data_IF_961734073439
#
_entry.id   IF_961734073439
#
_cell.length_a   1.000
_cell.length_b   1.000
_cell.length_c   1.000
_cell.angle_alpha   90.00
_cell.angle_beta   90.00
_cell.angle_gamma   90.00
#
_symmetry.space_group_name_H-M   'P 1'
#
loop_
_entity.id
_entity.type
_entity.pdbx_description
1 polymer ?
#
# COMPACT_ATOMS: atom_id res chain seq x y z
N UNK A 1 -17.62 14.12 10.72
CA UNK A 1 -19.08 14.29 10.88
C UNK A 1 -19.09 15.43 12.42
N UNK A 2 -19.59 16.12 12.86
CA UNK A 2 -19.81 17.12 14.11
C UNK A 2 -21.12 17.40 14.61
N UNK A 3 -21.46 17.72 15.44
CA UNK A 3 -22.82 17.87 16.02
C UNK A 3 -22.96 18.54 17.85
N UNK A 4 -23.71 19.01 17.71
CA UNK A 4 -23.87 19.80 18.90
C UNK A 4 -23.74 18.74 20.30
N UNK A 5 -23.74 19.35 21.65
CA UNK A 5 -24.02 18.39 22.96
C UNK A 5 -25.19 18.16 23.22
N UNK A 6 -25.67 17.35 23.87
CA UNK A 6 -27.13 17.20 24.76
C UNK A 6 -27.24 16.83 25.67
N UNK A 7 -28.30 17.80 26.35
CA UNK A 7 -28.10 17.39 27.75
C UNK A 7 -29.60 16.96 28.24
N UNK A 8 -29.72 15.81 29.38
CA UNK A 8 -30.33 15.61 29.89
C UNK A 8 -31.06 16.24 31.74
N UNK A 9 -31.95 16.49 31.99
CA UNK A 9 -32.49 16.83 33.36
C UNK A 9 -32.51 15.95 33.73
N UNK A 10 -32.89 14.48 34.17
CA UNK A 10 -33.09 13.86 34.84
C UNK A 10 -32.29 12.04 34.94
N UNK A 11 -31.58 12.15 33.78
CA UNK A 11 -30.39 11.47 33.68
C UNK A 11 -29.01 11.86 33.30
N UNK A 12 -27.80 11.99 33.68
CA UNK A 12 -26.56 11.80 33.25
C UNK A 12 -26.29 10.94 32.28
N UNK A 13 -26.63 9.95 31.87
CA UNK A 13 -25.68 8.79 31.01
C UNK A 13 -26.67 9.37 29.68
N UNK A 14 -26.05 9.67 28.69
CA UNK A 14 -26.37 10.06 27.18
C UNK A 14 -25.43 8.87 26.39
N UNK A 15 -25.86 7.97 25.59
CA UNK A 15 -25.63 7.00 24.35
C UNK A 15 -26.00 8.06 23.08
N UNK A 16 -24.74 8.09 22.45
CA UNK A 16 -25.30 8.69 21.31
C UNK A 16 -24.50 7.85 19.93
N UNK A 17 -25.44 8.02 19.04
CA UNK A 17 -25.09 6.80 17.43
C UNK A 17 -25.23 7.91 16.61
N UNK A 18 -24.12 7.55 15.80
CA UNK A 18 -24.42 7.97 14.32
C UNK A 18 -24.87 7.05 13.39
N UNK A 19 -25.77 7.40 12.28
CA UNK A 19 -26.20 6.53 11.77
C UNK A 19 -25.92 7.06 10.38
N UNK A 20 -25.47 6.50 8.83
CA UNK A 20 -25.14 5.64 8.01
C UNK A 20 -26.43 5.21 7.00
N UNK A 21 -27.09 5.88 6.02
CA UNK A 21 -28.51 4.90 5.48
C UNK A 21 -27.66 5.08 3.95
N UNK A 22 -27.42 3.66 3.35
CA UNK A 22 -26.35 3.91 1.87
C UNK A 22 -27.53 2.85 1.32
N UNK A 23 -28.28 3.27 0.28
CA UNK A 23 -29.01 2.43 -0.19
C UNK A 23 -30.43 1.50 0.34
N UNK A 24 -31.18 2.58 1.73
CA UNK A 24 -31.72 1.31 1.69
C UNK A 24 -31.01 0.38 3.17
N UNK A 25 -29.90 0.16 3.07
CA UNK A 25 -28.97 -0.61 4.54
C UNK A 25 -28.46 0.63 5.46
N UNK A 26 -28.78 0.14 6.75
CA UNK A 26 -28.29 1.21 7.77
C UNK A 26 -27.41 0.57 8.39
N UNK A 27 -26.19 1.67 8.75
CA UNK A 27 -25.03 1.15 9.67
C UNK A 27 -25.41 2.27 10.73
N UNK A 28 -25.09 1.13 11.95
CA UNK A 28 -24.86 2.68 13.17
C UNK A 28 -23.89 2.29 13.69
N UNK A 29 -22.77 3.63 14.07
CA UNK A 29 -21.49 3.96 14.98
C UNK A 29 -22.13 4.00 15.94
N UNK A 30 -21.37 4.38 17.44
CA UNK A 30 -21.07 4.53 18.31
C UNK A 30 -19.89 5.59 18.97
N UNK A 31 -19.97 6.76 18.21
CA UNK A 31 -18.90 7.80 18.51
C UNK A 31 -18.77 8.22 19.68
N UNK A 32 -17.56 8.42 20.20
CA UNK A 32 -17.29 8.95 21.69
C UNK A 32 -17.06 11.07 21.30
N UNK A 33 -17.82 11.35 22.35
CA UNK A 33 -18.31 13.13 21.97
C UNK A 33 -18.66 13.21 20.96
N UNK A 34 -18.89 14.95 20.04
CA UNK A 34 -19.48 15.24 19.69
C UNK A 34 -18.89 15.39 18.20
N UNK A 35 -18.55 14.24 18.07
CA UNK A 35 -17.12 14.35 16.94
C UNK A 35 -16.98 12.67 15.96
N UNK A 36 -17.14 12.48 15.08
CA UNK A 36 -16.75 11.32 14.14
C UNK A 36 -15.80 11.52 13.33
N UNK A 37 -15.11 10.57 12.89
CA UNK A 37 -14.11 11.02 11.62
C UNK A 37 -14.12 9.71 10.79
N UNK A 38 -13.71 9.75 9.74
CA UNK A 38 -14.34 8.55 9.01
C UNK A 38 -13.45 8.30 7.47
N UNK A 39 -12.74 7.02 7.27
CA UNK A 39 -11.76 6.87 6.44
C UNK A 39 -12.62 6.36 5.70
N UNK A 40 -12.56 7.36 4.73
CA UNK A 40 -13.31 6.81 2.63
C UNK A 40 -13.10 5.89 2.26
N UNK A 41 -11.61 5.67 2.51
CA UNK A 41 -11.39 4.12 1.98
C UNK A 41 -11.13 2.58 2.29
N UNK A 42 -11.44 3.08 4.01
CA UNK A 42 -11.43 2.02 4.82
C UNK A 42 -12.83 1.47 4.90
N UNK A 43 -13.80 2.27 4.55
CA UNK A 43 -15.21 2.65 4.85
C UNK A 43 -16.16 1.64 3.78
N UNK A 44 -15.70 1.28 2.57
CA UNK A 44 -16.75 0.84 1.44
C UNK A 44 -17.98 1.58 1.26
N UNK A 45 -17.49 3.18 1.11
CA UNK A 45 -18.94 4.02 0.52
C UNK A 45 -19.21 4.03 -0.85
N UNK A 46 -19.99 4.16 -1.26
CA UNK A 46 -20.32 4.44 -2.49
C UNK A 46 -19.80 5.86 -2.63
N UNK A 47 -19.12 5.86 -4.30
CA UNK A 47 -19.27 7.02 -5.09
C UNK A 47 -19.98 7.60 -5.97
N UNK A 48 -19.92 8.64 -5.78
CA UNK A 48 -21.43 9.35 -6.54
C UNK A 48 -22.10 9.17 -6.07
N UNK A 49 -22.59 8.43 -5.16
CA UNK A 49 -24.23 8.27 -4.29
C UNK A 49 -24.38 9.20 -3.49
N UNK A 50 -25.51 9.48 -2.87
CA UNK A 50 -26.11 10.10 -2.03
C UNK A 50 -26.36 9.41 -0.66
N UNK A 51 -25.60 9.70 0.58
CA UNK A 51 -25.23 8.56 1.53
C UNK A 51 -25.86 9.68 2.76
N UNK A 52 -27.24 9.60 3.12
CA UNK A 52 -27.64 9.97 4.00
C UNK A 52 -27.33 9.56 5.56
N UNK A 53 -26.76 10.69 6.56
CA UNK A 53 -26.93 10.33 7.75
C UNK A 53 -27.58 11.20 8.95
N UNK A 54 -27.73 10.71 10.33
CA UNK A 54 -28.24 11.51 11.16
C UNK A 54 -27.39 11.10 12.68
N UNK A 55 -27.73 11.63 13.56
CA UNK A 55 -27.43 11.51 14.99
C UNK A 55 -28.15 11.25 15.75
N UNK A 56 -28.23 10.19 16.47
CA UNK A 56 -29.32 10.12 17.78
C UNK A 56 -28.82 10.15 19.25
N UNK A 57 -29.56 10.69 20.00
CA UNK A 57 -29.18 10.71 21.56
C UNK A 57 -30.35 9.64 22.37
N UNK A 58 -30.04 9.27 22.94
CA UNK A 58 -30.84 8.32 24.25
C UNK A 58 -30.54 8.42 25.42
N UNK A 59 -31.06 9.03 26.26
CA UNK A 59 -30.88 7.95 27.89
C UNK A 59 -31.39 6.94 27.94
N UNK A 60 -31.99 6.33 27.13
CA UNK A 60 -32.67 4.70 27.71
C UNK A 60 -34.16 4.95 27.94
N UNK A 61 -35.28 6.03 28.02
CA UNK A 61 -36.52 6.72 28.14
C UNK A 61 -36.96 7.22 26.89
N UNK A 62 -36.19 8.04 26.60
CA UNK A 62 -36.24 9.35 25.51
C UNK A 62 -35.39 9.13 24.69
N UNK A 63 -35.16 9.61 23.29
CA UNK A 63 -34.74 9.62 21.99
C UNK A 63 -34.77 11.35 21.34
N UNK A 64 -34.04 12.00 21.08
CA UNK A 64 -33.64 13.04 20.44
C UNK A 64 -32.80 12.52 18.96
N UNK A 65 -33.55 13.31 18.18
CA UNK A 65 -33.17 12.76 16.28
C UNK A 65 -32.45 13.96 15.92
N UNK A 66 -31.20 14.44 15.64
CA UNK A 66 -30.95 15.31 14.40
C UNK A 66 -31.65 15.46 13.18
N UNK A 67 -32.03 16.11 13.02
CA UNK A 67 -32.11 16.01 11.03
C UNK A 67 -31.44 15.00 10.11
N UNK A 68 -32.06 14.35 9.87
CA UNK A 68 -30.68 14.07 8.42
C UNK A 68 -30.44 14.55 7.22
N UNK A 69 -29.33 14.36 7.49
CA UNK A 69 -28.38 15.17 6.35
C UNK A 69 -27.83 14.18 4.96
N UNK A 70 -27.35 14.59 3.66
CA UNK A 70 -26.32 14.48 2.76
C UNK A 70 -25.28 14.68 2.53
N UNK A 71 -24.42 13.41 1.73
CA UNK A 71 -23.02 13.97 1.97
C UNK A 71 -23.04 12.84 0.67
N UNK A 72 -21.63 13.39 0.00
CA UNK A 72 -21.12 12.04 -1.57
C UNK A 72 -20.32 11.97 -1.86
N UNK A 73 -19.66 10.46 -1.48
CA UNK A 73 -18.14 10.63 -1.47
C UNK A 73 -17.79 10.78 -3.41
N UNK A 74 -16.48 11.48 -3.18
CA UNK A 74 -16.40 12.06 -5.03
C UNK A 74 -16.25 10.69 -5.77
N UNK A 75 -16.55 10.58 -6.97
CA UNK A 75 -16.15 9.88 -7.85
C UNK A 75 -14.66 10.01 -8.54
N UNK A 76 -13.97 11.21 -8.23
CA UNK A 76 -12.92 11.79 -8.28
C UNK A 76 -11.74 10.77 -7.49
N UNK A 77 -11.78 9.96 -6.51
CA UNK A 77 -11.74 9.51 -5.64
C UNK A 77 -11.37 8.23 -5.52
N UNK A 78 -12.40 7.41 -6.66
CA UNK A 78 -12.14 5.94 -7.66
C UNK A 78 -10.73 5.92 -7.93
N UNK A 79 -10.10 4.75 -7.17
CA UNK A 79 -9.18 4.04 -7.46
C UNK A 79 -9.50 2.58 -7.38
N UNK A 80 -8.74 2.26 -8.81
CA UNK A 80 -8.71 0.33 -8.92
C UNK A 80 -7.78 -0.16 -10.23
N UNK A 81 -6.51 0.80 -10.13
CA UNK A 81 -5.28 0.58 -11.18
C UNK A 81 -5.53 1.02 -12.31
N UNK A 82 -4.93 0.99 -13.27
CA UNK A 82 -3.92 -0.29 -13.44
C UNK A 82 -2.57 0.50 -12.67
N UNK A 83 -2.64 1.77 -12.27
CA UNK A 83 -1.08 2.21 -11.85
C UNK A 83 -1.24 2.90 -10.23
N UNK A 84 -0.54 1.81 -9.49
CA UNK A 84 -0.22 2.12 -7.73
C UNK A 84 1.10 3.25 -7.48
N UNK A 85 0.27 3.90 -6.63
CA UNK A 85 1.67 4.98 -6.17
C UNK A 85 1.89 4.98 -4.91
N UNK A 86 3.50 4.50 -4.73
CA UNK A 86 3.90 3.95 -2.94
C UNK A 86 4.41 5.72 -2.70
N UNK A 87 4.82 6.16 -1.62
CA UNK A 87 5.48 6.97 -1.09
C UNK A 87 5.41 7.11 -0.06
N UNK A 88 6.96 7.10 0.65
CA UNK A 88 7.57 7.33 1.96
C UNK A 88 6.58 7.98 3.30
N UNK A 89 6.25 8.98 2.68
CA UNK A 89 5.14 10.38 3.22
C UNK A 89 3.43 9.92 2.60
N UNK A 90 3.49 8.54 2.20
CA UNK A 90 1.77 7.97 1.85
C UNK A 90 1.36 7.63 2.89
N UNK A 91 -0.04 6.37 3.11
CA UNK A 91 -0.45 5.89 3.61
C UNK A 91 -0.86 4.31 3.40
N UNK A 92 -1.08 3.34 4.33
CA UNK A 92 -1.81 1.95 3.99
C UNK A 92 -3.14 1.85 4.46
N UNK A 93 -3.12 2.69 5.56
CA UNK A 93 -4.54 3.16 5.98
C UNK A 93 -5.45 3.79 4.91
N UNK A 94 -4.72 5.44 5.18
CA UNK A 94 -5.58 5.91 4.53
C UNK A 94 -5.34 6.57 3.20
N UNK A 95 -4.48 6.21 2.32
CA UNK A 95 -3.89 6.20 0.90
C UNK A 95 -4.93 5.09 0.46
N UNK A 96 -4.99 5.09 -0.86
CA UNK A 96 -5.42 4.36 -2.17
C UNK A 96 -4.71 3.77 -3.25
N UNK A 97 -3.93 4.55 -2.99
CA UNK A 97 -2.75 4.30 -3.83
C UNK A 97 -2.86 4.98 -5.31
N UNK A 98 -3.60 5.79 -5.36
CA UNK A 98 -3.78 7.21 -6.34
C UNK A 98 -2.46 7.84 -6.30
N UNK A 99 -2.12 8.92 -7.20
CA UNK A 99 -1.01 10.01 -7.28
C UNK A 99 -0.98 10.80 -5.81
N UNK A 100 -2.86 11.14 -5.54
CA UNK A 100 -2.95 12.09 -4.68
C UNK A 100 -2.81 11.52 -3.49
N UNK A 101 -3.45 10.17 -3.12
CA UNK A 101 -3.28 9.27 -1.99
C UNK A 101 -2.78 8.15 -2.26
N UNK A 102 -1.09 8.53 -1.74
CA UNK A 102 -0.48 6.83 -2.39
C UNK A 102 -0.50 6.39 -1.24
N UNK A 103 0.04 4.85 -1.13
CA UNK A 103 0.16 3.93 -0.63
C UNK A 103 1.62 4.52 0.47
N UNK A 104 1.91 3.82 1.70
CA UNK A 104 2.85 3.64 2.18
C UNK A 104 4.21 3.00 1.81
N UNK A 105 3.82 1.81 1.48
CA UNK A 105 4.64 0.31 1.56
C UNK A 105 4.28 -0.33 0.25
N UNK A 106 5.48 -0.34 -0.45
CA UNK A 106 5.42 -1.07 -1.98
C UNK A 106 4.90 -2.88 -1.73
N UNK A 107 4.61 -3.34 -0.61
CA UNK A 107 4.36 -4.66 -0.41
C UNK A 107 3.12 -4.30 -0.54
N UNK A 108 2.17 -3.32 0.23
CA UNK A 108 0.69 -2.67 0.27
C UNK A 108 -0.09 -3.02 -1.30
N UNK A 109 1.31 -1.82 -1.81
CA UNK A 109 0.76 -1.80 -3.30
C UNK A 109 0.93 -2.88 -4.31
N UNK A 110 1.72 -4.08 -3.96
CA UNK A 110 1.67 -5.58 -4.54
C UNK A 110 0.83 -6.12 -4.47
N UNK A 111 -0.28 -6.01 -3.04
CA UNK A 111 -1.56 -6.73 -2.79
C UNK A 111 -2.39 -6.55 -2.62
N UNK A 112 -2.36 -4.59 -3.26
CA UNK A 112 -3.78 -4.11 -4.00
C UNK A 112 -3.52 -4.16 -5.49
N UNK A 113 -2.24 -4.36 -6.30
CA UNK A 113 -2.35 -4.53 -7.42
C UNK A 113 -2.94 -5.64 -8.29
N UNK A 114 -3.72 -5.72 -9.28
CA UNK A 114 -3.85 -7.16 -10.40
C UNK A 114 -2.95 -7.21 -10.79
N UNK A 115 -2.47 -8.44 -11.44
CA UNK A 115 -1.82 -9.32 -12.52
C UNK A 115 -1.70 -8.39 -13.84
N UNK A 116 -0.27 -7.90 -13.76
CA UNK A 116 -0.06 -6.62 -14.71
C UNK A 116 0.25 -5.36 -14.67
N UNK A 117 -0.06 -4.57 -13.35
CA UNK A 117 -0.49 -3.49 -13.02
C UNK A 117 1.00 -3.21 -12.74
N UNK A 118 1.29 -1.87 -12.30
CA UNK A 118 2.41 -1.24 -12.53
C UNK A 118 2.41 -0.38 -10.73
N UNK A 119 3.60 -0.71 -10.39
CA UNK A 119 3.69 -0.57 -8.97
C UNK A 119 4.93 1.01 -9.15
N UNK A 120 4.47 2.74 -8.76
CA UNK A 120 5.13 3.64 -9.06
C UNK A 120 5.88 3.74 -8.05
N UNK A 121 7.49 3.70 -7.77
CA UNK A 121 7.59 4.21 -6.45
C UNK A 121 8.15 5.63 -6.29
N UNK A 122 7.55 6.22 -5.63
CA UNK A 122 8.58 7.85 -5.91
C UNK A 122 9.86 8.18 -4.85
N UNK A 123 10.55 8.47 -4.88
CA UNK A 123 12.18 8.39 -4.97
C UNK A 123 11.94 8.77 -2.74
N UNK A 124 12.77 8.21 -2.10
CA UNK A 124 12.91 7.69 -0.97
C UNK A 124 13.22 6.67 -0.81
N UNK A 125 13.45 6.29 0.54
CA UNK A 125 13.99 4.81 0.84
C UNK A 125 12.74 3.80 1.75
N UNK A 126 12.64 2.66 1.16
CA UNK A 126 11.95 1.71 1.61
C UNK A 126 12.14 0.34 2.31
N UNK A 127 12.12 0.29 3.42
CA UNK A 127 12.55 -1.30 3.96
C UNK A 127 12.10 -1.77 3.94
N UNK A 128 12.21 -2.72 2.88
CA UNK A 128 11.03 -4.01 2.79
C UNK A 128 11.58 -5.00 2.30
N UNK A 129 10.95 -5.94 2.36
CA UNK A 129 11.68 -7.59 1.71
C UNK A 129 10.22 -8.10 0.92
N UNK A 130 10.32 -8.15 -0.36
CA UNK A 130 8.93 -8.01 -1.14
C UNK A 130 8.88 -9.44 -1.82
N UNK A 131 7.42 -9.66 -1.58
CA UNK A 131 6.96 -11.06 -2.06
C UNK A 131 6.31 -11.04 -3.41
N UNK A 132 6.57 -11.24 -4.56
CA UNK A 132 5.89 -10.90 -5.44
C UNK A 132 5.20 -12.26 -5.98
N UNK A 133 3.47 -12.38 -5.95
CA UNK A 133 3.19 -14.14 -6.32
C UNK A 133 2.60 -13.83 -7.77
N UNK A 134 2.65 -12.98 -8.43
CA UNK A 134 1.90 -12.24 -9.85
C UNK A 134 2.55 -11.13 -10.79
N UNK A 135 2.70 -11.39 -11.57
CA UNK A 135 3.28 -10.32 -12.72
C UNK A 135 3.18 -8.75 -12.60
N UNK A 136 3.83 -8.29 -12.55
CA UNK A 136 4.19 -6.97 -12.29
C UNK A 136 5.19 -6.14 -13.45
N UNK A 137 4.88 -4.63 -13.03
CA UNK A 137 5.57 -3.74 -13.26
C UNK A 137 6.28 -2.93 -12.07
N UNK A 138 7.03 -2.94 -11.99
CA UNK A 138 7.93 -1.66 -10.61
C UNK A 138 8.47 -0.91 -11.16
N UNK A 139 8.05 0.37 -10.65
CA UNK A 139 8.97 1.31 -12.17
C UNK A 139 8.71 2.40 -10.57
N UNK A 140 10.40 2.82 -10.98
CA UNK A 140 11.02 4.03 -9.80
C UNK A 140 10.75 5.44 -10.76
N UNK A 141 9.90 6.36 -9.85
CA UNK A 141 10.09 7.75 -10.10
C UNK A 141 11.53 8.49 -9.79
N UNK A 142 12.39 8.70 -10.49
CA UNK A 142 13.39 9.39 -10.86
C UNK A 142 13.47 10.73 -10.34
N UNK A 143 14.19 11.35 -9.19
CA UNK A 143 13.80 12.98 -9.13
C UNK A 143 15.23 13.31 -8.65
N UNK A 144 15.64 14.47 -9.92
CA UNK A 144 17.09 15.29 -9.83
C UNK A 144 18.34 13.56 -9.74
N UNK A 145 17.52 13.01 -10.64
CA UNK A 145 18.85 11.78 -11.15
C UNK A 145 18.93 10.63 -10.00
N UNK A 146 18.24 11.04 -8.55
CA UNK A 146 17.89 10.24 -7.58
C UNK A 146 17.12 8.57 -7.82
N UNK A 147 17.19 7.70 -7.61
CA UNK A 147 16.00 6.11 -7.56
C UNK A 147 15.62 6.32 -6.68
N UNK A 148 14.58 6.17 -6.29
CA UNK A 148 14.19 5.25 -5.10
C UNK A 148 14.80 3.85 -4.24
N UNK A 149 14.94 4.11 -3.30
CA UNK A 149 15.68 2.89 -2.45
C UNK A 149 15.25 2.13 -2.06
N UNK A 150 14.94 0.73 -2.36
CA UNK A 150 14.68 -0.79 -1.79
C UNK A 150 15.36 -1.13 -1.57
N UNK A 151 15.65 -1.31 0.50
CA UNK A 151 16.52 -1.58 1.46
C UNK A 151 16.30 -2.77 2.14
N UNK A 152 16.72 -3.99 1.63
CA UNK A 152 16.64 -5.05 3.06
C UNK A 152 17.27 -5.17 3.99
N UNK A 153 17.88 -3.52 4.27
CA UNK A 153 18.41 -4.25 5.98
C UNK A 153 19.08 -5.06 6.63
N UNK A 154 20.19 -5.75 5.55
CA UNK A 154 20.60 -6.70 5.80
C UNK A 154 19.51 -8.19 6.47
N UNK A 155 18.54 -8.36 6.62
CA UNK A 155 17.54 -8.38 7.31
C UNK A 155 16.73 -10.21 6.47
N UNK A 156 16.70 -9.71 4.61
CA UNK A 156 16.36 -10.94 4.04
C UNK A 156 16.32 -10.47 2.43
N UNK A 157 16.04 -10.92 2.01
CA UNK A 157 16.28 -10.71 0.06
C UNK A 157 15.32 -9.66 -0.11
N UNK A 158 15.32 -8.89 -1.05
CA UNK A 158 14.61 -7.50 -1.22
C UNK A 158 13.76 -8.28 -2.27
N UNK A 159 13.20 -8.58 -3.14
CA UNK A 159 12.44 -9.15 -3.88
C UNK A 159 12.34 -10.85 -4.16
N UNK A 160 11.83 -11.28 -3.93
CA UNK A 160 11.38 -12.86 -3.93
C UNK A 160 9.67 -12.92 -5.13
N UNK A 161 10.60 -13.32 -6.27
CA UNK A 161 9.65 -13.69 -7.08
C UNK A 161 9.25 -15.27 -7.19
N UNK A 162 7.82 -15.05 -7.11
CA UNK A 162 7.05 -16.84 -7.00
C UNK A 162 7.02 -17.26 -8.31
N UNK A 163 6.76 -17.97 -8.64
CA UNK A 163 6.76 -19.59 -9.49
C UNK A 163 6.21 -18.71 -10.79
N UNK A 164 4.80 -18.21 -10.32
CA UNK A 164 4.23 -17.52 -11.71
C UNK A 164 4.50 -16.08 -12.09
N UNK A 165 5.37 -15.47 -11.00
CA UNK A 165 5.22 -13.90 -11.55
C UNK A 165 6.52 -13.50 -12.63
N UNK A 166 6.32 -13.32 -13.65
CA UNK A 166 7.06 -12.20 -14.52
C UNK A 166 7.35 -11.19 -13.72
N UNK A 167 8.37 -10.32 -13.71
CA UNK A 167 8.52 -8.92 -12.93
C UNK A 167 9.51 -8.23 -13.77
N UNK A 168 8.77 -7.31 -14.30
CA UNK A 168 9.67 -6.06 -14.68
C UNK A 168 9.85 -4.74 -13.69
N UNK A 169 11.10 -4.36 -13.44
CA UNK A 169 12.21 -3.63 -12.50
C UNK A 169 12.65 -2.23 -13.41
N UNK A 170 11.91 -1.16 -13.25
CA UNK A 170 12.98 0.18 -14.01
C UNK A 170 13.13 0.78 -12.30
N UNK A 171 14.61 1.45 -12.82
CA UNK A 171 14.58 2.80 -12.59
C UNK A 171 14.65 2.33 -10.43
N UNK A 172 15.49 1.68 -10.13
CA UNK A 172 15.17 1.23 -8.58
C UNK A 172 16.70 1.34 -8.38
N UNK A 173 16.80 1.48 -6.88
CA UNK A 173 18.19 1.55 -6.51
C UNK A 173 17.72 0.14 -5.35
N UNK A 174 18.76 -1.22 -5.32
CA UNK A 174 18.48 -2.15 -4.29
C UNK A 174 19.67 -2.36 -3.75
N UNK A 175 19.67 -2.37 -1.68
CA UNK A 175 20.63 -2.14 -1.12
C UNK A 175 20.59 -3.04 -0.04
N UNK A 176 21.60 -3.50 0.43
CA UNK A 176 21.34 -4.30 1.67
C UNK A 176 20.58 -5.27 1.41
N UNK A 177 20.86 -6.22 0.85
CA UNK A 177 19.59 -7.63 0.40
C UNK A 177 20.81 -8.10 0.85
N UNK A 178 19.98 -9.57 1.77
CA UNK A 178 20.57 -10.62 2.70
C UNK A 178 20.27 -11.63 2.42
N UNK A 179 20.45 -12.70 1.93
CA UNK A 179 19.99 -13.98 1.95
C UNK A 179 21.19 -15.42 2.60
N UNK A 180 20.72 -16.58 3.36
CA UNK A 180 21.24 -17.05 3.96
C UNK A 180 20.80 -18.56 2.79
N UNK A 181 22.09 -19.83 2.32
CA UNK A 181 21.71 -20.76 2.21
C UNK A 181 21.06 -20.82 0.34
N UNK A 182 20.36 -19.30 -0.02
CA UNK A 182 19.86 -19.38 -1.21
C UNK A 182 20.15 -18.05 -1.90
N UNK A 183 20.54 -18.31 -3.18
CA UNK A 183 21.40 -17.08 -4.24
C UNK A 183 20.42 -15.33 -4.38
N UNK A 184 20.98 -14.29 -5.16
CA UNK A 184 20.18 -13.43 -5.33
C UNK A 184 19.76 -12.42 -3.76
N UNK A 185 20.49 -12.11 -3.45
CA UNK A 185 20.62 -10.93 -1.81
C UNK A 185 19.84 -10.36 -2.40
N UNK A 186 19.64 -9.25 -3.22
CA UNK A 186 18.51 -8.53 -3.88
C UNK A 186 17.25 -9.08 -4.11
N UNK A 187 17.57 -9.85 -5.62
CA UNK A 187 16.81 -10.60 -6.45
C UNK A 187 16.59 -11.95 -6.76
N UNK A 188 15.48 -12.57 -6.43
CA UNK A 188 15.25 -13.78 -6.78
C UNK A 188 14.32 -14.31 -7.74
N UNK A 189 14.41 -15.23 -8.69
CA UNK A 189 13.56 -15.56 -9.72
C UNK A 189 13.94 -17.18 -10.07
N UNK A 190 12.95 -17.83 -9.99
CA UNK A 190 13.48 -19.24 -10.64
C UNK A 190 12.71 -19.57 -11.72
N UNK A 191 11.14 -19.84 -12.42
CA UNK A 191 11.21 -20.03 -13.02
C UNK A 191 9.86 -18.62 -14.25
N UNK A 192 9.73 -17.94 -13.56
CA UNK A 192 9.67 -16.91 -14.44
C UNK A 192 10.54 -15.96 -15.03
N UNK A 193 10.45 -15.07 -15.88
CA UNK A 193 11.84 -14.32 -16.32
C UNK A 193 11.39 -12.73 -15.60
N UNK A 194 12.84 -12.20 -14.93
CA UNK A 194 13.11 -10.81 -14.86
C UNK A 194 13.74 -9.95 -15.68
N UNK A 195 12.81 -9.03 -15.81
CA UNK A 195 13.44 -7.85 -16.83
C UNK A 195 13.68 -6.34 -16.44
N UNK A 196 15.15 -6.43 -15.96
CA UNK A 196 15.45 -5.33 -15.27
C UNK A 196 16.32 -4.24 -15.93
N UNK A 197 15.85 -3.04 -15.63
CA UNK A 197 16.47 -1.87 -16.52
C UNK A 197 16.95 -0.60 -15.72
N UNK A 198 17.90 -0.03 -15.79
CA UNK A 198 18.35 0.93 -15.04
C UNK A 198 18.58 0.86 -13.61
N UNK A 199 18.46 -0.26 -13.39
CA UNK A 199 18.60 -0.47 -11.76
C UNK A 199 20.18 -0.39 -11.16
N UNK A 200 20.67 -0.01 -9.68
CA UNK A 200 21.84 0.03 -9.02
C UNK A 200 21.52 -1.32 -7.89
N UNK A 201 22.65 -2.17 -8.02
CA UNK A 201 22.49 -3.36 -7.33
C UNK A 201 24.06 -2.99 -6.14
N UNK A 202 24.06 -2.35 -4.88
CA UNK A 202 24.63 -2.15 -3.92
C UNK A 202 24.34 -3.01 -2.75
N UNK A 203 25.94 -3.03 -2.32
CA UNK A 203 26.10 -4.12 -1.20
C UNK A 203 24.51 -5.04 -0.37
N UNK A 204 24.81 -5.99 -2.08
CA UNK A 204 23.93 -7.08 -1.29
C UNK A 204 24.56 -8.09 -1.43
N UNK A 205 24.24 -9.07 -0.49
CA UNK A 205 25.55 -10.48 0.08
C UNK A 205 24.36 -11.61 -0.02
N UNK A 206 25.07 -12.68 -0.23
CA UNK A 206 24.32 -14.17 0.28
C UNK A 206 25.67 -14.98 0.98
N UNK A 207 24.90 -15.37 1.97
CA UNK A 207 25.55 -16.18 2.71
C UNK A 207 25.56 -17.57 2.59
N UNK A 208 26.54 -18.72 2.94
CA UNK A 208 26.21 -20.12 3.04
C UNK A 208 26.69 -20.37 1.42
N UNK A 209 26.27 -21.34 0.80
CA UNK A 209 26.32 -22.02 -0.50
C UNK A 209 25.74 -21.26 -1.78
N UNK A 210 24.95 -20.30 -0.94
CA UNK A 210 24.26 -19.43 -2.23
C UNK A 210 24.73 -18.67 -3.08
N UNK A 211 23.95 -18.48 -4.32
CA UNK A 211 25.14 -18.04 -5.77
C UNK A 211 24.10 -16.53 -5.93
N UNK A 212 25.23 -15.67 -6.88
CA UNK A 212 24.56 -14.51 -7.79
C UNK A 212 24.31 -13.67 -5.85
N UNK A 213 25.54 -12.75 -5.86
CA UNK A 213 25.18 -11.68 -4.71
C UNK A 213 24.41 -10.75 -4.56
N UNK A 214 24.04 -10.11 -5.88
CA UNK A 214 23.00 -9.16 -6.57
C UNK A 214 22.02 -10.37 -6.83
N UNK A 215 21.77 -10.62 -7.92
CA UNK A 215 20.95 -11.51 -8.63
C UNK A 215 20.97 -12.89 -8.88
N UNK A 216 19.96 -13.76 -8.72
CA UNK A 216 19.99 -15.16 -9.10
C UNK A 216 18.45 -15.44 -9.59
N UNK A 217 19.06 -15.37 -11.12
CA UNK A 217 17.64 -15.65 -11.79
C UNK A 217 17.91 -17.27 -12.53
N UNK A 218 16.81 -18.03 -13.37
CA UNK A 218 16.90 -19.57 -13.67
C UNK A 218 16.22 -19.21 -14.88
N UNK A 219 15.32 -18.70 -15.11
CA UNK A 219 14.67 -18.36 -16.13
C UNK A 219 15.94 -17.82 -17.65
N UNK A 220 15.98 -18.36 -18.58
CA UNK A 220 16.64 -18.04 -19.98
C UNK A 220 15.98 -16.77 -20.32
N UNK A 221 15.05 -16.51 -20.47
CA UNK A 221 14.79 -15.22 -21.49
C UNK A 221 14.76 -13.79 -20.01
N UNK A 222 15.43 -14.52 -18.67
CA UNK A 222 15.83 -13.17 -18.19
C UNK A 222 16.47 -11.96 -18.89
N UNK A 223 16.42 -10.84 -18.92
CA UNK A 223 16.72 -9.88 -19.42
C UNK A 223 17.65 -8.59 -17.91
N UNK A 224 18.96 -8.32 -18.02
CA UNK A 224 19.46 -7.47 -17.33
C UNK A 224 20.32 -6.18 -18.46
N UNK A 225 19.71 -4.97 -18.30
CA UNK A 225 20.44 -3.87 -19.02
C UNK A 225 20.61 -2.53 -18.51
N UNK A 226 21.33 -1.95 -18.71
CA UNK A 226 21.99 -0.99 -18.14
C UNK A 226 22.08 -0.90 -16.95
N UNK A 227 22.28 -1.36 -15.98
CA UNK A 227 22.38 -2.04 -14.14
C UNK A 227 23.39 -1.47 -14.39
N UNK A 228 23.97 -1.02 -12.66
CA UNK A 228 24.88 -1.02 -11.98
C UNK A 228 25.30 -2.03 -10.67
N UNK A 229 26.16 -2.61 -10.72
CA UNK A 229 26.63 -3.24 -9.56
C UNK A 229 27.73 -3.12 -8.71
N UNK A 230 27.69 -2.62 -7.24
CA UNK A 230 28.85 -2.40 -6.92
C UNK A 230 28.91 -3.38 -5.33
N UNK A 231 29.79 -3.81 -4.96
CA UNK A 231 30.28 -4.50 -3.66
C UNK A 231 29.01 -5.73 -3.40
N UNK A 232 28.72 -6.46 -4.58
CA UNK A 232 27.66 -7.63 -4.37
C UNK A 232 28.56 -8.90 -3.95
N UNK A 233 28.32 -9.69 -2.70
CA UNK A 233 29.05 -10.40 -2.83
C UNK A 233 28.44 -11.85 -2.49
N UNK A 234 28.78 -13.41 -2.81
CA UNK A 234 28.06 -14.35 -2.53
C UNK A 234 29.37 -15.37 -2.27
N UNK A 235 29.27 -16.06 -1.01
CA UNK A 235 30.36 -16.80 -0.68
C UNK A 235 30.67 -18.03 -1.38
#
# INVERSE_FOLDING_TARGET
>A
FTWESTTDVDDITLETTLHLLINGNETVLYPVGQSHTLNIFASNLPYGESIQWWVEVSDGDTLTLANARNFTVSTGLYHNGPSWVVDPDGSDTNGNGSTTYPFKTIQHGLDAAAANDTIKIKTGTYTENLSIQKSVVIDGITQFGVKPIINGNDTGRIITAGDTAAVTVNNIAFKEGYFNDYGGGAIYSYYEPIYITNCNFIDNNVAGSGRGGAIESHNINSVIKHCYFEDNHSL
#
